data_IF_737820774143
#
_entry.id   IF_737820774143
#
_cell.length_a   1.000
_cell.length_b   1.000
_cell.length_c   1.000
_cell.angle_alpha   90.00
_cell.angle_beta   90.00
_cell.angle_gamma   90.00
#
_symmetry.space_group_name_H-M   'P 1'
#
loop_
_entity.id
_entity.type
_entity.pdbx_description
1 polymer ?
#
# COMPACT_ATOMS: atom_id res chain seq x y z
N UNK A 1 -19.38 -6.88 16.42
CA UNK A 1 -18.27 -7.05 16.53
C UNK A 1 -17.71 -7.91 15.48
N UNK A 2 -18.50 -8.46 14.12
CA UNK A 2 -17.42 -8.84 12.74
C UNK A 2 -16.67 -7.96 12.24
N UNK A 3 -17.12 -6.41 11.83
CA UNK A 3 -16.34 -5.52 10.75
C UNK A 3 -15.05 -5.30 11.71
N UNK A 4 -15.26 -4.32 13.18
CA UNK A 4 -13.70 -4.68 13.85
C UNK A 4 -12.53 -5.64 13.06
N UNK A 5 -12.83 -6.92 12.96
CA UNK A 5 -11.59 -7.62 12.44
C UNK A 5 -11.90 -7.71 11.04
N UNK A 6 -12.45 -7.37 10.31
CA UNK A 6 -12.58 -6.86 8.84
C UNK A 6 -11.26 -5.58 8.64
N UNK A 7 -11.67 -5.26 9.22
CA UNK A 7 -10.87 -3.88 9.27
C UNK A 7 -9.10 -3.67 9.93
N UNK A 8 -9.58 -4.81 11.03
CA UNK A 8 -7.98 -5.05 11.34
C UNK A 8 -7.29 -6.04 10.58
N UNK A 9 -7.64 -6.85 10.09
CA UNK A 9 -7.28 -7.94 9.14
C UNK A 9 -6.39 -7.00 7.31
N UNK A 10 -7.50 -5.92 6.89
CA UNK A 10 -7.54 -5.41 6.29
C UNK A 10 -6.76 -4.05 6.42
N UNK A 11 -6.03 -3.83 7.43
CA UNK A 11 -5.10 -2.63 7.82
C UNK A 11 -3.86 -3.59 7.73
N UNK A 12 -4.36 -4.65 8.72
CA UNK A 12 -2.63 -5.69 8.65
C UNK A 12 -1.64 -6.30 7.21
N UNK A 13 -3.12 -6.38 6.16
CA UNK A 13 -2.82 -6.88 4.76
C UNK A 13 -2.01 -5.91 3.77
N UNK A 14 -3.00 -4.49 4.39
CA UNK A 14 -2.10 -3.41 3.50
C UNK A 14 -0.93 -3.11 3.91
N UNK A 15 -0.48 -3.01 5.12
CA UNK A 15 1.16 -2.81 6.31
C UNK A 15 1.22 -4.12 5.54
N UNK A 16 1.31 -5.05 5.64
CA UNK A 16 2.19 -6.27 5.15
C UNK A 16 2.70 -5.74 3.67
N UNK A 17 1.82 -5.69 2.74
CA UNK A 17 1.12 -5.43 1.02
C UNK A 17 2.50 -4.47 0.76
N UNK A 18 2.66 -3.79 2.05
CA UNK A 18 3.71 -2.11 1.85
C UNK A 18 4.97 -2.60 1.56
N UNK A 19 5.65 -3.94 2.46
CA UNK A 19 7.04 -4.29 2.53
C UNK A 19 7.43 -4.41 1.15
N UNK A 20 6.89 -5.30 0.42
CA UNK A 20 7.86 -5.80 -0.74
C UNK A 20 7.85 -4.48 -1.66
N UNK A 21 7.05 -3.51 -1.93
CA UNK A 21 6.79 -2.63 -2.78
C UNK A 21 8.05 -1.82 -1.66
N UNK A 22 8.10 -1.09 -0.53
CA UNK A 22 9.55 -0.73 -0.43
C UNK A 22 10.84 -2.20 -0.30
N UNK A 23 10.79 -2.92 0.37
CA UNK A 23 12.18 -3.44 -0.17
C UNK A 23 12.71 -3.43 -1.89
N UNK A 24 11.58 -3.16 -2.93
CA UNK A 24 11.97 -2.75 -3.97
C UNK A 24 12.44 -1.61 -4.36
N UNK A 25 11.51 -0.85 -3.72
CA UNK A 25 12.22 0.93 -3.68
C UNK A 25 13.52 0.84 -3.12
N UNK A 26 13.94 0.42 -2.00
CA UNK A 26 14.64 0.51 -1.34
C UNK A 26 16.19 -0.68 -2.23
N UNK A 27 16.09 -1.58 -3.22
CA UNK A 27 17.40 -2.26 -3.63
C UNK A 27 17.38 -1.40 -5.14
N UNK A 28 16.08 -0.65 -5.36
CA UNK A 28 16.05 0.53 -6.41
C UNK A 28 17.09 1.69 -6.42
N UNK A 29 17.43 2.03 -4.99
CA UNK A 29 17.72 3.39 -4.49
C UNK A 29 19.18 3.09 -4.08
N UNK A 30 19.26 1.75 -3.66
CA UNK A 30 20.78 1.16 -3.72
C UNK A 30 21.65 0.98 -5.10
N UNK A 31 21.21 1.01 -6.03
CA UNK A 31 21.36 0.57 -6.97
C UNK A 31 21.43 1.59 -7.80
N UNK A 32 20.98 3.02 -7.73
CA UNK A 32 20.57 4.18 -8.70
C UNK A 32 21.80 4.99 -9.04
N UNK A 33 22.55 4.74 -9.74
CA UNK A 33 23.70 5.10 -10.11
C UNK A 33 23.46 6.79 -10.72
N UNK A 34 22.21 6.85 -11.05
CA UNK A 34 22.00 8.40 -12.06
C UNK A 34 21.17 9.50 -10.79
N UNK A 35 20.66 9.44 -9.44
CA UNK A 35 20.44 10.12 -8.75
C UNK A 35 18.32 10.10 -9.22
N UNK A 36 18.08 9.06 -9.72
CA UNK A 36 17.01 9.29 -10.51
C UNK A 36 15.66 8.55 -9.18
N UNK A 37 16.35 8.56 -8.16
CA UNK A 37 15.48 7.89 -7.04
C UNK A 37 15.82 8.58 -5.79
N UNK A 38 17.31 9.39 -5.38
CA UNK A 38 17.49 10.10 -4.50
C UNK A 38 18.22 11.52 -5.19
N UNK A 39 17.97 12.77 -5.15
CA UNK A 39 18.25 13.90 -5.37
C UNK A 39 19.80 13.92 -4.72
N UNK A 40 21.06 13.96 -5.43
CA UNK A 40 22.33 13.95 -4.54
C UNK A 40 23.14 14.87 -4.33
N UNK A 41 22.74 16.68 -4.82
CA UNK A 41 22.51 17.44 -4.24
C UNK A 41 22.05 17.96 -2.98
N UNK A 42 20.51 17.38 -2.42
CA UNK A 42 19.93 17.35 -0.97
C UNK A 42 19.38 16.42 -0.44
N UNK A 43 19.77 15.23 -1.09
CA UNK A 43 19.78 14.14 0.04
C UNK A 43 18.78 13.44 -0.12
N UNK A 44 17.20 14.00 -1.04
CA UNK A 44 15.85 14.16 -0.88
C UNK A 44 15.53 13.04 -2.11
N UNK A 45 13.96 12.28 -1.82
CA UNK A 45 13.68 10.80 -1.76
C UNK A 45 12.74 12.37 -2.85
N UNK A 46 13.08 11.69 -4.78
CA UNK A 46 12.43 12.40 -5.85
C UNK A 46 11.24 11.12 -5.96
N UNK A 47 10.57 11.95 -7.05
CA UNK A 47 8.89 12.17 -7.22
C UNK A 47 8.62 10.55 -7.60
N UNK A 48 9.89 10.16 -7.99
CA UNK A 48 9.98 9.11 -8.89
C UNK A 48 10.31 8.25 -7.89
N UNK A 49 10.56 8.04 -7.03
CA UNK A 49 10.16 7.08 -5.95
C UNK A 49 9.06 6.71 -5.18
N UNK A 50 8.16 7.88 -4.99
CA UNK A 50 6.94 7.38 -4.94
C UNK A 50 6.08 7.22 -5.85
N UNK A 51 6.45 7.47 -6.72
CA UNK A 51 5.53 6.70 -8.52
C UNK A 51 5.98 5.20 -8.70
N UNK A 52 7.00 4.84 -8.54
CA UNK A 52 7.43 3.79 -8.88
C UNK A 52 7.08 2.70 -7.47
N UNK A 53 7.01 2.99 -5.99
CA UNK A 53 6.35 2.48 -5.08
C UNK A 53 4.94 2.87 -5.50
N UNK A 54 4.17 3.32 -5.49
CA UNK A 54 2.49 3.37 -6.11
C UNK A 54 2.26 2.66 -6.98
N UNK A 55 3.60 2.06 -8.29
CA UNK A 55 3.18 1.80 -9.17
C UNK A 55 3.15 0.29 -8.60
N UNK A 56 3.89 -0.39 -8.00
CA UNK A 56 4.01 -1.93 -7.37
C UNK A 56 3.11 -1.88 -6.36
N UNK A 57 2.77 -1.31 -5.85
CA UNK A 57 2.08 -1.47 -4.52
C UNK A 57 0.07 -1.38 -4.78
N UNK A 58 0.07 -0.41 -5.34
CA UNK A 58 -1.84 -0.23 -5.93
C UNK A 58 -2.18 -1.29 -6.32
N UNK A 59 -1.66 -2.07 -7.43
CA UNK A 59 -2.16 -3.30 -7.84
C UNK A 59 -2.69 -4.16 -6.76
N UNK A 60 -1.92 -4.55 -5.80
CA UNK A 60 -2.36 -5.02 -4.31
C UNK A 60 -3.31 -4.12 -3.52
N UNK A 61 -2.88 -3.05 -3.20
CA UNK A 61 -3.52 -2.21 -2.27
C UNK A 61 -5.07 -2.62 -2.60
N UNK A 62 -5.38 -2.08 -4.05
CA UNK A 62 -6.17 -1.72 -4.56
C UNK A 62 -7.30 -3.17 -4.54
N UNK A 63 -7.19 -4.17 -4.98
CA UNK A 63 -8.07 -5.28 -4.63
C UNK A 63 -8.44 -5.88 -3.59
N UNK A 64 -7.56 -5.77 -2.19
CA UNK A 64 -7.81 -5.77 -0.66
C UNK A 64 -8.31 -5.16 -0.21
N UNK A 65 -8.23 -3.51 -0.60
CA UNK A 65 -9.46 -2.53 -0.21
C UNK A 65 -10.78 -2.92 -0.77
N UNK A 66 -10.61 -3.19 -2.06
CA UNK A 66 -12.56 -3.28 -2.72
C UNK A 66 -12.74 -4.94 -1.93
N UNK A 67 -12.28 -5.58 -1.62
CA UNK A 67 -12.77 -6.81 -0.79
C UNK A 67 -13.17 -6.91 0.56
N UNK A 68 -12.21 -6.28 0.99
CA UNK A 68 -12.65 -5.52 2.20
C UNK A 68 -13.45 -4.57 2.77
N UNK A 69 -13.71 -3.97 1.66
CA UNK A 69 -15.05 -2.37 1.39
C UNK A 69 -16.08 -3.46 1.23
N UNK A 70 -16.04 -4.66 0.32
CA UNK A 70 -17.53 -5.79 0.14
C UNK A 70 -17.67 -6.33 1.38
N UNK A 71 -17.10 -6.97 1.95
CA UNK A 71 -16.84 -7.76 3.20
C UNK A 71 -17.83 -7.18 4.44
N UNK A 72 -17.41 -5.45 4.37
CA UNK A 72 -17.88 -5.13 5.25
C UNK A 72 -19.43 -4.09 5.07
N UNK A 73 -19.68 -4.25 3.26
CA UNK A 73 -21.31 -3.94 2.70
C UNK A 73 -22.07 -4.70 3.40
N UNK A 74 -21.33 -6.16 3.27
CA UNK A 74 -22.54 -7.58 3.15
C UNK A 74 -22.58 -7.55 4.72
N UNK A 75 -21.14 -7.37 5.47
CA UNK A 75 -21.53 -7.25 6.93
C UNK A 75 -22.23 -6.19 7.86
N UNK A 76 -22.80 -5.22 7.05
CA UNK A 76 -23.73 -4.02 7.91
C UNK A 76 -25.33 -4.54 8.14
N UNK A 77 -25.45 -4.78 9.06
CA UNK A 77 -26.44 -4.74 9.86
C UNK A 77 -27.90 -4.20 8.66
N UNK A 78 -28.55 -5.05 8.56
CA UNK A 78 -29.77 -4.73 7.69
C UNK A 78 -30.57 -3.97 8.92
N UNK A 79 -30.84 -2.35 8.69
CA UNK A 79 -31.94 -2.03 10.06
C UNK A 79 -33.27 -2.82 9.79
N UNK A 80 -33.66 -3.31 10.68
CA UNK A 80 -34.50 -4.31 10.95
C UNK A 80 -35.86 -3.12 10.95
N UNK A 81 -36.05 -2.23 9.65
CA UNK A 81 -37.89 -1.92 9.84
C UNK A 81 -38.76 -2.96 9.17
#
# INVERSE_FOLDING_TARGET
MKTGWIVGGWLFALAASALPALWTAADRIARNPLGKFVDMQTGRWTLHLYVAFLQWWLPIALPVSVLALACMAMNRPRDPN
#
